data_IF_354667480549
#
_entry.id   IF_354667480549
#
_cell.length_a   1.000
_cell.length_b   1.000
_cell.length_c   1.000
_cell.angle_alpha   90.00
_cell.angle_beta   90.00
_cell.angle_gamma   90.00
#
_symmetry.space_group_name_H-M   'P 1'
#
loop_
_entity.id
_entity.type
_entity.pdbx_description
1 polymer ?
#
# COMPACT_ATOMS: atom_id res chain seq x y z
N UNK A 1 -14.74 -3.29 28.62
CA UNK A 1 -13.18 -3.73 28.54
C UNK A 1 -12.97 -3.69 27.45
N UNK A 2 -11.85 -2.24 27.42
CA UNK A 2 -11.35 -1.79 25.85
C UNK A 2 -10.10 -2.85 26.34
N UNK A 3 -10.02 -3.71 24.90
CA UNK A 3 -8.89 -4.40 24.28
C UNK A 3 -8.00 -3.01 24.19
N UNK A 4 -7.04 -3.13 24.56
CA UNK A 4 -5.89 -1.54 23.89
C UNK A 4 -5.15 -2.71 22.72
N UNK A 5 -6.27 -2.05 21.42
CA UNK A 5 -5.63 -2.58 19.86
C UNK A 5 -3.89 -2.21 19.77
N UNK A 6 -2.91 -2.53 19.87
CA UNK A 6 -1.71 -2.49 20.21
C UNK A 6 -1.80 -1.71 18.34
N UNK A 7 -1.35 0.03 18.85
CA UNK A 7 -1.55 0.60 17.44
C UNK A 7 -0.10 0.09 16.88
N UNK A 8 -0.44 -0.64 15.56
CA UNK A 8 0.63 -0.74 14.83
C UNK A 8 1.46 0.29 14.59
N UNK A 9 3.24 0.24 14.71
CA UNK A 9 4.38 0.86 14.40
C UNK A 9 5.09 0.55 13.77
N UNK A 10 4.92 1.30 12.08
CA UNK A 10 5.31 0.57 10.91
C UNK A 10 6.35 1.99 11.18
N UNK A 11 7.40 2.69 12.09
CA UNK A 11 8.38 2.99 11.92
C UNK A 11 9.35 2.39 12.91
N UNK A 12 10.61 2.28 13.34
CA UNK A 12 11.54 1.83 14.20
C UNK A 12 11.89 3.22 14.96
N UNK A 13 11.44 3.33 16.44
CA UNK A 13 12.17 4.39 16.82
C UNK A 13 12.99 4.22 18.15
N UNK A 14 13.64 2.67 17.70
CA UNK A 14 14.67 2.63 18.53
C UNK A 14 15.63 3.23 19.05
N UNK A 15 16.67 3.89 17.73
CA UNK A 15 17.18 4.60 17.54
C UNK A 15 17.44 6.15 17.52
N UNK A 16 16.16 6.63 18.06
CA UNK A 16 15.70 8.15 18.02
C UNK A 16 16.76 8.88 18.85
N UNK A 17 17.45 8.43 19.95
CA UNK A 17 18.46 9.10 20.74
C UNK A 17 19.59 9.14 19.71
N UNK A 18 20.22 8.26 18.24
CA UNK A 18 21.08 8.82 17.53
C UNK A 18 20.40 9.71 16.78
N UNK A 19 19.04 10.09 16.38
CA UNK A 19 18.65 10.54 15.15
C UNK A 19 18.31 10.25 14.86
N UNK A 20 18.31 8.35 14.71
CA UNK A 20 17.66 7.85 13.64
C UNK A 20 16.54 7.38 13.65
N UNK A 21 15.72 6.79 12.47
CA UNK A 21 14.28 6.27 12.50
C UNK A 21 14.42 5.37 11.24
N UNK A 22 14.04 4.14 11.41
CA UNK A 22 13.86 3.23 10.11
C UNK A 22 12.74 3.00 10.07
N UNK A 23 12.28 2.56 8.27
CA UNK A 23 11.37 2.54 7.55
C UNK A 23 11.31 1.12 6.80
N UNK A 24 10.83 -0.07 7.36
CA UNK A 24 10.56 -0.60 6.30
C UNK A 24 9.14 -0.97 6.15
N UNK A 25 8.30 -0.70 4.62
CA UNK A 25 7.14 -1.20 4.57
C UNK A 25 6.84 -2.85 4.67
N UNK A 26 5.63 -2.73 5.09
CA UNK A 26 5.00 -4.43 5.68
C UNK A 26 4.30 -4.22 4.81
N UNK A 27 4.35 -6.14 4.51
CA UNK A 27 3.04 -6.50 3.64
C UNK A 27 1.43 -6.10 4.10
N UNK A 28 1.18 -5.90 5.39
CA UNK A 28 -0.23 -5.45 6.15
C UNK A 28 0.02 -4.08 5.28
N UNK A 29 1.06 -3.13 5.40
CA UNK A 29 0.67 -1.71 4.87
C UNK A 29 0.54 -1.61 3.50
N UNK A 30 0.71 -2.41 2.83
CA UNK A 30 1.16 -2.50 1.21
C UNK A 30 0.36 -3.51 0.09
N UNK A 31 -0.04 -4.69 1.30
CA UNK A 31 -1.09 -5.67 0.81
C UNK A 31 -0.10 -6.88 -0.18
N UNK A 32 1.05 -6.43 -0.22
CA UNK A 32 1.94 -7.07 -0.81
C UNK A 32 2.46 -6.57 -2.10
N UNK A 33 2.13 -4.93 -2.54
CA UNK A 33 2.45 -4.45 -4.04
C UNK A 33 3.45 -3.91 -3.68
N UNK A 34 4.51 -3.84 -4.98
CA UNK A 34 5.52 -3.03 -4.77
C UNK A 34 5.31 -2.04 -4.71
N UNK A 35 4.44 -1.28 -5.67
CA UNK A 35 3.60 0.00 -6.06
C UNK A 35 3.15 0.27 -4.75
N UNK A 36 2.36 0.32 -3.89
CA UNK A 36 2.30 1.06 -2.35
C UNK A 36 3.60 0.95 -1.37
N UNK A 37 4.30 -0.14 -1.74
CA UNK A 37 5.60 0.40 -0.56
C UNK A 37 6.23 1.16 -1.28
N UNK A 38 6.56 1.65 -2.59
CA UNK A 38 7.05 2.51 -3.15
C UNK A 38 7.00 3.92 -2.68
N UNK A 39 5.27 4.02 -2.36
CA UNK A 39 4.22 5.05 -2.31
C UNK A 39 4.69 5.46 -0.66
N UNK A 40 4.99 4.25 0.05
CA UNK A 40 4.75 4.47 1.42
C UNK A 40 6.09 5.13 1.63
N UNK A 41 7.06 4.59 1.28
CA UNK A 41 8.68 4.89 1.39
C UNK A 41 8.96 6.33 1.07
N UNK A 42 7.83 7.27 0.03
CA UNK A 42 8.06 8.25 -1.06
C UNK A 42 7.41 9.02 0.26
N UNK A 43 6.34 8.69 0.61
CA UNK A 43 5.44 9.44 1.76
C UNK A 43 6.08 9.49 3.20
N UNK A 44 7.04 8.57 3.70
CA UNK A 44 7.53 8.95 4.79
C UNK A 44 8.97 10.02 4.59
N UNK A 45 9.92 9.86 3.56
CA UNK A 45 10.78 10.02 2.57
C UNK A 45 10.41 11.40 2.65
N UNK A 46 9.20 12.25 2.48
CA UNK A 46 8.90 13.60 2.10
C UNK A 46 8.40 14.00 3.20
N UNK A 47 7.47 13.89 4.37
CA UNK A 47 6.96 14.22 5.37
C UNK A 47 8.49 14.28 6.25
N UNK A 48 9.33 13.64 6.59
CA UNK A 48 10.85 13.83 7.09
C UNK A 48 11.46 15.11 6.50
N UNK A 49 11.29 15.72 5.04
CA UNK A 49 12.20 16.16 4.78
C UNK A 49 11.38 17.86 4.26
N UNK A 50 10.07 17.69 4.31
CA UNK A 50 9.51 18.69 4.76
C UNK A 50 9.25 19.36 6.04
N UNK A 51 9.89 18.62 7.40
CA UNK A 51 9.91 19.48 8.24
C UNK A 51 11.45 19.82 8.33
N UNK A 52 12.51 18.52 8.41
CA UNK A 52 13.91 18.48 8.61
C UNK A 52 15.01 18.15 7.64
N UNK A 53 16.27 18.93 7.94
CA UNK A 53 17.02 18.63 7.30
C UNK A 53 17.81 17.10 7.55
N UNK A 54 17.33 16.38 6.34
CA UNK A 54 17.57 15.04 6.70
C UNK A 54 18.55 14.16 6.03
N UNK A 55 19.29 13.43 5.93
CA UNK A 55 19.66 12.31 4.90
C UNK A 55 19.01 11.17 5.28
N UNK A 56 18.69 10.41 4.10
CA UNK A 56 18.31 9.34 3.76
C UNK A 56 19.29 8.63 3.25
N UNK A 57 18.84 7.10 3.76
CA UNK A 57 19.99 5.94 3.25
C UNK A 57 18.78 4.91 3.05
N UNK A 58 19.28 4.32 2.08
CA UNK A 58 18.21 3.18 1.00
C UNK A 58 19.40 1.96 1.61
N UNK A 59 18.14 0.86 2.18
CA UNK A 59 18.37 -0.16 2.66
C UNK A 59 17.74 -1.30 2.01
N UNK A 60 18.31 -2.65 2.34
CA UNK A 60 17.48 -3.68 1.27
C UNK A 60 16.51 -3.45 1.48
N UNK A 61 15.54 -3.67 2.40
CA UNK A 61 13.96 -3.52 2.66
C UNK A 61 13.34 -2.47 2.92
N UNK A 62 13.96 -0.93 3.13
CA UNK A 62 13.41 0.37 3.22
C UNK A 62 14.47 1.04 3.46
N UNK A 63 14.23 2.02 4.71
CA UNK A 63 15.05 3.57 4.66
C UNK A 63 15.44 3.57 5.59
N UNK A 64 16.49 4.25 6.01
CA UNK A 64 17.01 4.80 7.38
C UNK A 64 17.07 6.33 7.09
N UNK A 65 16.83 7.02 8.01
CA UNK A 65 16.46 8.83 8.32
C UNK A 65 17.31 9.22 9.23
N UNK A 66 18.10 10.01 9.35
CA UNK A 66 18.87 10.56 10.21
C UNK A 66 18.57 12.07 9.98
N UNK A 67 18.02 12.49 11.20
CA UNK A 67 18.10 14.48 11.67
C UNK A 67 18.68 14.27 12.05
N UNK A 68 20.53 15.04 12.17
CA UNK A 68 21.00 15.73 12.82
C UNK A 68 20.61 16.59 13.74
N UNK A 69 19.85 18.00 13.14
CA UNK A 69 19.65 18.67 13.64
C UNK A 69 18.07 19.27 14.28
N UNK A 70 17.27 17.86 14.31
CA UNK A 70 16.10 17.89 14.82
C UNK A 70 16.26 16.96 16.55
N UNK A 71 15.56 18.06 17.86
CA UNK A 71 15.23 16.69 18.90
C UNK A 71 14.82 15.42 18.78
N UNK A 72 15.38 14.78 19.64
CA UNK A 72 14.50 13.60 19.99
C UNK A 72 12.65 14.07 19.99
N UNK A 73 12.70 14.80 20.69
CA UNK A 73 10.86 14.53 20.78
C UNK A 73 10.39 15.26 19.66
N UNK A 74 10.77 16.68 18.60
CA UNK A 74 10.50 16.56 17.60
C UNK A 74 10.44 15.74 16.53
N UNK A 75 11.13 14.25 16.51
CA UNK A 75 11.05 13.23 15.59
C UNK A 75 10.28 12.41 16.24
N UNK A 76 10.04 11.85 17.14
CA UNK A 76 8.84 11.28 17.85
C UNK A 76 7.48 11.65 17.21
N UNK A 77 7.58 13.11 17.22
CA UNK A 77 6.08 13.70 17.34
C UNK A 77 6.32 13.22 15.82
N UNK A 78 7.02 13.89 14.60
CA UNK A 78 6.72 13.50 13.06
C UNK A 78 6.38 12.38 12.91
N UNK A 79 7.08 11.13 13.72
CA UNK A 79 6.40 10.01 13.44
C UNK A 79 5.78 9.77 13.46
N UNK A 80 4.42 9.98 14.91
CA UNK A 80 3.57 9.65 15.09
C UNK A 80 2.64 10.63 13.37
N UNK A 81 2.88 11.76 13.05
CA UNK A 81 2.00 12.08 11.91
C UNK A 81 2.34 10.91 10.97
N UNK A 82 3.73 10.74 10.42
CA UNK A 82 3.95 9.97 9.31
C UNK A 82 3.20 8.21 9.86
N UNK A 83 3.02 8.07 11.01
CA UNK A 83 1.88 6.68 11.01
C UNK A 83 0.57 7.23 11.01
N UNK A 84 -0.10 7.86 11.11
CA UNK A 84 -1.32 8.33 10.89
C UNK A 84 -1.62 8.56 9.09
N UNK A 85 -0.80 9.18 8.70
CA UNK A 85 -0.24 9.11 7.07
C UNK A 85 -0.22 7.64 6.54
N UNK A 86 0.49 6.79 7.20
CA UNK A 86 0.89 5.23 6.41
C UNK A 86 -0.51 4.65 7.14
N UNK A 87 -1.24 4.79 7.99
CA UNK A 87 -2.75 4.02 8.53
C UNK A 87 -3.34 4.42 7.47
N UNK A 88 -3.39 5.71 6.37
CA UNK A 88 -4.20 6.36 5.93
C UNK A 88 -4.05 5.52 4.41
N UNK A 89 -2.87 5.77 4.02
CA UNK A 89 -2.53 4.74 2.95
C UNK A 89 -2.91 3.42 2.53
N UNK A 90 -2.91 2.94 3.99
CA UNK A 90 -3.20 0.87 4.04
C UNK A 90 -4.76 1.28 3.57
N UNK A 91 -5.76 1.90 3.55
CA UNK A 91 -6.92 2.15 3.48
C UNK A 91 -7.30 2.82 2.31
N UNK A 92 -5.91 3.22 1.11
CA UNK A 92 -6.50 3.78 0.12
C UNK A 92 -6.83 2.74 -0.91
N UNK A 93 -7.56 3.33 -2.20
CA UNK A 93 -8.17 2.42 -2.96
C UNK A 93 -7.02 1.66 -3.60
N UNK A 94 -6.92 0.12 -4.51
CA UNK A 94 -5.90 -0.10 -5.48
C UNK A 94 -6.07 0.20 -6.80
N UNK A 95 -5.45 0.58 -7.24
CA UNK A 95 -5.25 0.41 -8.86
C UNK A 95 -4.75 -0.84 -9.40
N UNK A 96 -6.06 -1.03 -10.56
CA UNK A 96 -5.48 -2.23 -11.19
C UNK A 96 -4.44 -2.36 -11.41
N UNK A 97 -3.25 -1.97 -11.66
CA UNK A 97 -1.66 -2.79 -11.87
C UNK A 97 -0.91 -3.16 -10.48
N UNK A 98 -1.86 -2.59 -9.09
CA UNK A 98 -1.21 -3.36 -7.97
C UNK A 98 -2.17 -4.46 -7.97
N UNK A 99 -3.25 -4.42 -8.04
CA UNK A 99 -3.77 -5.96 -7.98
C UNK A 99 -3.36 -6.77 -9.08
N UNK A 100 -3.28 -6.64 -10.25
CA UNK A 100 -2.58 -7.40 -11.46
C UNK A 100 -1.00 -8.15 -10.51
N UNK A 101 -0.26 -7.16 -9.87
CA UNK A 101 0.57 -7.69 -9.08
C UNK A 101 0.27 -8.25 -7.88
N UNK A 102 -0.56 -8.51 -6.83
CA UNK A 102 -1.24 -8.74 -5.94
C UNK A 102 -1.49 -10.35 -6.47
N UNK A 103 -2.48 -10.16 -7.00
CA UNK A 103 -3.04 -11.32 -7.57
C UNK A 103 -2.56 -12.51 -8.56
N UNK A 104 -1.00 -12.05 -8.81
CA UNK A 104 -0.79 -13.08 -10.05
C UNK A 104 -1.67 -12.87 -11.33
N UNK A 105 -2.87 -12.06 -11.73
CA UNK A 105 -3.45 -11.83 -12.63
C UNK A 105 -3.31 -11.58 -13.77
N UNK A 106 -3.37 -11.46 -15.34
CA UNK A 106 -3.57 -10.53 -16.18
C UNK A 106 -4.39 -9.36 -16.41
N UNK A 107 -3.85 -8.00 -17.18
CA UNK A 107 -5.05 -7.17 -16.57
C UNK A 107 -6.56 -7.91 -17.83
N UNK A 108 -6.72 -8.89 -18.62
CA UNK A 108 -7.84 -9.22 -19.29
C UNK A 108 -8.37 -9.80 -17.95
N UNK A 109 -7.91 -11.12 -17.54
CA UNK A 109 -8.76 -12.11 -16.43
C UNK A 109 -9.15 -10.66 -15.45
N UNK A 110 -8.54 -9.77 -14.72
CA UNK A 110 -8.53 -8.82 -14.03
C UNK A 110 -9.84 -7.95 -14.75
N UNK A 111 -9.84 -7.59 -15.59
CA UNK A 111 -11.15 -6.82 -16.34
C UNK A 111 -11.86 -7.24 -16.55
N UNK A 112 -12.23 -9.14 -16.58
CA UNK A 112 -13.43 -9.64 -16.61
C UNK A 112 -14.09 -9.98 -15.57
N UNK A 113 -12.94 -10.20 -14.60
CA UNK A 113 -13.69 -11.07 -13.41
C UNK A 113 -14.19 -9.53 -12.42
N UNK A 114 -13.73 -8.55 -12.54
CA UNK A 114 -14.28 -6.77 -12.01
C UNK A 114 -15.91 -6.86 -12.87
N UNK A 115 -15.55 -7.34 -13.91
CA UNK A 115 -16.71 -6.81 -14.39
C UNK A 115 -18.53 -8.06 -14.28
N UNK A 116 -17.46 -9.35 -13.95
CA UNK A 116 -18.72 -9.99 -13.74
C UNK A 116 -18.38 -10.34 -12.39
N UNK A 117 -17.98 -9.85 -11.29
CA UNK A 117 -18.60 -9.20 -9.68
C UNK A 117 -17.70 -9.98 -9.32
N UNK A 118 -16.74 -10.71 -9.79
CA UNK A 118 -15.53 -12.10 -8.91
C UNK A 118 -15.05 -11.21 -7.54
N UNK A 119 -13.96 -10.24 -8.94
CA UNK A 119 -13.45 -9.46 -7.88
C UNK A 119 -13.98 -8.15 -7.57
N UNK A 120 -14.11 -7.16 -6.23
CA UNK A 120 -15.10 -6.63 -5.37
C UNK A 120 -14.23 -5.34 -6.18
N UNK A 121 -14.95 -4.36 -6.35
CA UNK A 121 -14.67 -2.70 -6.83
C UNK A 121 -15.33 -2.15 -5.61
N UNK A 122 -14.27 -0.81 -5.39
CA UNK A 122 -14.75 0.20 -4.57
C UNK A 122 -15.03 1.63 -5.61
N UNK A 123 -15.35 1.65 -6.70
CA UNK A 123 -15.61 2.69 -7.76
C UNK A 123 -14.69 2.72 -9.06
N UNK A 124 -14.50 3.83 -9.67
CA UNK A 124 -13.81 4.26 -10.61
C UNK A 124 -13.12 5.35 -10.75
N UNK A 125 -12.13 5.43 -10.91
CA UNK A 125 -11.52 7.09 -11.29
C UNK A 125 -11.09 6.67 -12.57
N UNK A 126 -11.17 8.15 -12.77
CA UNK A 126 -11.69 8.58 -14.60
C UNK A 126 -10.37 9.52 -14.79
N UNK A 127 -10.01 8.86 -15.86
CA UNK A 127 -8.76 9.69 -16.87
C UNK A 127 -9.07 10.60 -17.98
N UNK A 128 -8.72 11.43 -18.00
CA UNK A 128 -9.23 12.26 -19.70
C UNK A 128 -7.85 12.13 -20.45
N UNK A 129 -8.12 11.03 -21.38
CA UNK A 129 -7.08 11.33 -22.64
C UNK A 129 -7.87 11.88 -23.78
N UNK A 130 -7.26 13.62 -24.01
CA UNK A 130 -7.77 14.47 -25.13
C UNK A 130 -9.47 14.64 -24.55
N UNK A 131 -10.50 14.15 -25.18
CA UNK A 131 -11.40 14.47 -25.64
C UNK A 131 -12.37 12.97 -24.71
N UNK A 132 -11.45 11.89 -24.62
CA UNK A 132 -12.53 10.76 -24.09
C UNK A 132 -11.99 10.85 -22.22
N UNK A 133 -13.11 10.56 -21.72
CA UNK A 133 -12.77 9.79 -20.60
C UNK A 133 -12.28 8.33 -19.98
N UNK A 134 -11.40 8.20 -19.73
CA UNK A 134 -11.54 6.56 -19.33
C UNK A 134 -11.78 6.20 -17.96
N UNK A 135 -12.45 5.05 -17.73
CA UNK A 135 -12.49 4.79 -16.14
C UNK A 135 -12.42 3.38 -15.70
N UNK A 136 -11.25 3.51 -15.18
CA UNK A 136 -10.02 2.40 -14.45
C UNK A 136 -11.08 2.16 -12.91
N UNK A 137 -11.20 0.53 -12.86
CA UNK A 137 -11.96 0.58 -11.47
C UNK A 137 -10.60 0.31 -10.62
N UNK A 138 -11.38 0.80 -9.04
CA UNK A 138 -11.29 0.61 -8.50
C UNK A 138 -11.03 -0.01 -7.11
N UNK A 139 -9.78 -0.90 -6.47
CA UNK A 139 -10.58 -1.81 -5.76
C UNK A 139 -10.29 -1.96 -3.97
N UNK A 140 -10.83 -2.63 -3.32
CA UNK A 140 -10.55 -2.33 -1.88
C UNK A 140 -9.37 -3.14 -1.36
N UNK A 141 -8.52 -2.82 -0.34
CA UNK A 141 -7.62 -3.42 -0.47
C UNK A 141 -7.71 -4.79 0.56
N UNK A 142 -8.83 -4.29 1.15
CA UNK A 142 -8.81 -5.46 2.53
C UNK A 142 -9.76 -6.82 1.50
N UNK A 143 -10.40 -6.43 0.60
CA UNK A 143 -10.88 -7.74 0.18
C UNK A 143 -9.93 -8.23 -1.26
N UNK A 144 -8.89 -7.43 -1.63
CA UNK A 144 -7.71 -7.82 -1.92
C UNK A 144 -6.85 -8.87 -1.55
N UNK A 145 -6.53 -8.31 -0.34
CA UNK A 145 -5.79 -9.21 0.30
C UNK A 145 -6.71 -10.65 1.20
N UNK A 146 -7.68 -10.31 0.76
CA UNK A 146 -8.33 -11.69 1.52
C UNK A 146 -8.65 -13.00 0.36
N UNK A 147 -8.65 -12.19 -1.07
CA UNK A 147 -8.34 -12.93 -1.91
C UNK A 147 -7.16 -13.43 -2.45
N UNK A 148 -5.87 -12.59 -2.24
CA UNK A 148 -4.46 -12.75 -2.21
C UNK A 148 -3.97 -14.39 -1.30
N UNK A 149 -5.18 -14.08 -0.13
CA UNK A 149 -5.09 -15.57 0.79
C UNK A 149 -5.60 -16.93 0.04
N UNK A 150 -6.38 -16.89 -1.02
CA UNK A 150 -7.11 -17.83 -1.37
C UNK A 150 -6.93 -18.04 -2.91
N UNK A 151 -5.32 -18.18 -3.40
CA UNK A 151 -5.11 -18.94 -4.72
C UNK A 151 -5.99 -20.15 -4.99
N UNK A 152 -6.70 -20.81 -4.64
CA UNK A 152 -7.07 -21.99 -4.86
C UNK A 152 -8.73 -21.40 -6.37
N UNK A 153 -9.07 -20.07 -5.55
CA UNK A 153 -10.56 -19.10 -5.94
C UNK A 153 -9.94 -18.96 -7.52
N UNK A 154 -8.94 -18.35 -7.18
CA UNK A 154 -8.02 -17.65 -8.71
C UNK A 154 -8.21 -18.43 -9.65
N UNK A 155 -7.55 -19.97 -9.62
CA UNK A 155 -7.27 -21.13 -9.96
C UNK A 155 -8.90 -21.75 -10.37
N UNK A 156 -9.50 -21.58 -9.65
CA UNK A 156 -10.91 -21.84 -9.80
C UNK A 156 -12.10 -21.28 -10.67
N UNK A 157 -11.61 -19.52 -11.08
CA UNK A 157 -12.12 -18.74 -12.08
C UNK A 157 -11.63 -19.36 -13.39
N UNK A 158 -10.05 -19.34 -13.10
CA UNK A 158 -9.29 -19.61 -14.57
C UNK A 158 -9.79 -21.24 -15.25
N UNK A 159 -9.93 -21.85 -14.54
CA UNK A 159 -10.81 -23.40 -14.51
C UNK A 159 -12.20 -22.86 -15.48
N UNK A 160 -12.49 -22.36 -14.66
CA UNK A 160 -14.51 -22.25 -15.44
C UNK A 160 -14.60 -21.23 -16.74
N UNK A 161 -13.56 -20.69 -16.49
CA UNK A 161 -13.46 -19.56 -17.96
C UNK A 161 -12.33 -20.33 -19.31
N UNK A 162 -12.00 -21.68 -18.95
CA UNK A 162 -11.69 -22.49 -19.92
C UNK A 162 -12.87 -23.47 -20.71
N UNK A 163 -13.78 -23.62 -19.50
CA UNK A 163 -15.11 -24.46 -20.09
C UNK A 163 -16.07 -23.42 -20.95
N UNK A 164 -16.47 -23.94 -22.11
CA UNK A 164 -17.41 -23.01 -22.52
C UNK A 164 -18.68 -23.21 -21.61
N UNK A 165 -19.34 -22.59 -21.71
CA UNK A 165 -21.18 -22.21 -21.37
C UNK A 165 -21.50 -23.19 -22.16
N UNK A 166 -22.00 -23.97 -22.10
CA UNK A 166 -22.49 -25.18 -22.87
C UNK A 166 -24.58 -24.77 -22.92
#
# INVERSE_FOLDING_TARGET
MHEGVAQVRYLDTSDVAAHLVGFVPSEDLTAGSTHKATQAIRLVKSTFRDEFKCLVKQVKSGIIIECPEATQNSILDLCGVVEQKLERLKKEPLAAKMVEEILAVSGAELRRWSKDGRIPTSGRAYFSQGRKQVGLFLYPPEAIRELSSRPDQIAQWRNQDRQPQH
#
